data_IF_750806167713
#
_entry.id   IF_750806167713
#
_cell.length_a   1.000
_cell.length_b   1.000
_cell.length_c   1.000
_cell.angle_alpha   90.00
_cell.angle_beta   90.00
_cell.angle_gamma   90.00
#
_symmetry.space_group_name_H-M   'P 1'
#
loop_
_entity.id
_entity.type
_entity.pdbx_description
1 polymer ?
#
# COMPACT_ATOMS: atom_id res chain seq x y z
N UNK A 1 -31.42 -22.01 -55.09
CA UNK A 1 -30.81 -20.10 -54.74
C UNK A 1 -31.48 -20.27 -53.12
N UNK A 2 -30.28 -20.09 -53.25
CA UNK A 2 -30.26 -19.34 -51.00
C UNK A 2 -30.61 -20.23 -49.72
N UNK A 3 -29.27 -20.04 -49.05
CA UNK A 3 -28.90 -20.34 -48.08
C UNK A 3 -29.95 -20.30 -46.70
N UNK A 4 -30.12 -20.87 -45.91
CA UNK A 4 -30.21 -20.37 -44.19
C UNK A 4 -29.28 -21.86 -43.38
N UNK A 5 -28.17 -21.73 -43.19
CA UNK A 5 -27.59 -22.52 -42.15
C UNK A 5 -27.54 -21.37 -40.48
N UNK A 6 -28.97 -21.60 -39.65
CA UNK A 6 -28.61 -20.93 -38.83
C UNK A 6 -28.12 -21.68 -37.53
N UNK A 7 -27.10 -20.98 -37.23
CA UNK A 7 -25.61 -21.53 -35.70
C UNK A 7 -26.12 -20.40 -35.17
N UNK A 8 -26.84 -20.95 -33.82
CA UNK A 8 -26.70 -20.54 -32.84
C UNK A 8 -25.72 -20.25 -31.86
N UNK A 9 -25.26 -19.57 -32.17
CA UNK A 9 -24.39 -18.92 -31.11
C UNK A 9 -24.47 -18.43 -29.83
N UNK A 10 -24.49 -19.41 -28.91
CA UNK A 10 -24.64 -19.18 -27.65
C UNK A 10 -23.64 -18.46 -26.80
N UNK A 11 -23.21 -17.33 -26.93
CA UNK A 11 -22.26 -16.50 -26.27
C UNK A 11 -21.83 -16.98 -24.62
N UNK A 12 -20.68 -17.30 -24.89
CA UNK A 12 -20.77 -17.23 -22.99
C UNK A 12 -20.22 -16.04 -22.55
N UNK A 13 -21.09 -15.37 -21.60
CA UNK A 13 -20.85 -14.41 -21.12
C UNK A 13 -19.74 -14.72 -20.00
N UNK A 14 -19.14 -13.85 -20.21
CA UNK A 14 -17.90 -13.88 -19.27
C UNK A 14 -18.53 -13.49 -17.94
N UNK A 15 -18.19 -14.46 -17.24
CA UNK A 15 -19.18 -14.31 -15.67
C UNK A 15 -18.22 -12.85 -15.12
N UNK A 16 -18.70 -11.66 -15.15
CA UNK A 16 -18.10 -10.72 -14.30
C UNK A 16 -17.46 -10.98 -12.91
N UNK A 17 -16.77 -10.77 -13.31
CA UNK A 17 -16.01 -11.12 -11.94
C UNK A 17 -16.09 -10.05 -10.51
N UNK A 18 -16.90 -11.00 -9.31
CA UNK A 18 -17.31 -10.03 -8.01
C UNK A 18 -16.70 -8.47 -8.23
N UNK A 19 -17.55 -7.62 -7.99
CA UNK A 19 -17.37 -6.49 -8.44
C UNK A 19 -16.48 -6.33 -6.81
N UNK A 20 -15.36 -6.67 -6.91
CA UNK A 20 -14.06 -6.73 -5.43
C UNK A 20 -13.78 -4.87 -6.31
N UNK A 21 -13.89 -4.65 -4.22
CA UNK A 21 -13.85 -3.46 -4.25
C UNK A 21 -12.83 -2.50 -4.74
N UNK A 22 -13.58 -1.44 -5.87
CA UNK A 22 -12.73 -0.99 -7.37
C UNK A 22 -11.61 -0.07 -6.89
N UNK A 23 -11.96 0.57 -5.59
CA UNK A 23 -11.11 1.58 -4.50
C UNK A 23 -9.72 1.43 -4.82
N UNK A 24 -8.74 2.34 -5.44
CA UNK A 24 -7.75 2.69 -5.54
C UNK A 24 -7.33 3.25 -5.11
N UNK A 25 -5.77 3.34 -3.74
CA UNK A 25 -4.83 3.95 -3.29
C UNK A 25 -3.54 4.41 -3.77
N UNK A 26 -3.03 4.97 -3.14
CA UNK A 26 -1.69 5.60 -3.55
C UNK A 26 -1.15 5.30 -2.36
N UNK A 27 0.06 4.26 -2.60
CA UNK A 27 0.71 3.79 -1.02
C UNK A 27 2.05 4.44 -0.99
N UNK A 28 3.12 4.89 0.09
CA UNK A 28 4.28 5.14 -0.05
C UNK A 28 4.59 4.07 1.16
N UNK A 29 5.40 2.99 0.80
CA UNK A 29 6.10 2.22 2.26
C UNK A 29 7.45 2.96 1.92
N UNK A 30 7.80 2.87 3.61
CA UNK A 30 8.69 3.38 4.26
C UNK A 30 9.31 2.09 4.62
N UNK A 31 10.30 1.65 4.59
CA UNK A 31 11.21 0.44 5.02
C UNK A 31 12.88 0.40 5.76
N UNK A 32 12.65 0.03 6.64
CA UNK A 32 14.32 0.20 7.01
C UNK A 32 14.63 -1.34 8.11
N UNK A 33 15.90 -1.52 7.53
CA UNK A 33 16.60 -2.74 7.87
C UNK A 33 17.76 -2.33 9.04
N UNK A 34 17.92 -3.39 9.88
CA UNK A 34 18.52 -3.09 10.77
C UNK A 34 19.56 -3.94 11.10
N UNK A 35 20.84 -3.79 11.31
CA UNK A 35 21.76 -3.98 11.48
C UNK A 35 21.75 -5.85 11.83
N UNK A 36 22.83 -6.98 11.20
CA UNK A 36 22.72 -8.23 11.76
C UNK A 36 23.27 -7.97 13.50
N UNK A 37 24.04 -7.51 13.82
CA UNK A 37 24.85 -7.40 15.09
C UNK A 37 24.40 -6.73 15.99
N UNK A 38 23.34 -6.35 15.78
CA UNK A 38 22.83 -5.68 16.92
C UNK A 38 22.07 -6.46 18.09
N UNK A 39 22.75 -6.13 19.43
CA UNK A 39 22.19 -6.90 20.98
C UNK A 39 20.59 -6.31 21.15
N UNK A 40 19.91 -7.74 21.54
CA UNK A 40 18.59 -7.29 22.09
C UNK A 40 18.18 -6.49 22.17
N UNK A 41 18.83 -5.38 23.05
CA UNK A 41 18.79 -3.95 23.62
C UNK A 41 18.60 -3.03 22.65
N UNK A 42 19.77 -2.63 21.82
CA UNK A 42 19.96 -1.93 21.09
C UNK A 42 19.14 -2.44 19.83
N UNK A 43 18.54 -3.68 19.67
CA UNK A 43 17.50 -3.50 18.27
C UNK A 43 16.03 -3.17 18.74
N UNK A 44 15.68 -3.41 20.25
CA UNK A 44 14.76 -3.29 20.68
C UNK A 44 14.42 -1.69 20.81
N UNK A 45 15.66 -0.87 21.43
CA UNK A 45 15.91 0.69 20.69
C UNK A 45 15.78 1.36 19.63
N UNK A 46 16.10 0.32 18.81
CA UNK A 46 15.75 0.95 17.04
C UNK A 46 14.53 0.67 16.61
N UNK A 47 13.88 -0.22 17.11
CA UNK A 47 12.40 -0.63 16.80
C UNK A 47 12.05 0.50 17.36
N UNK A 48 11.92 0.85 18.74
CA UNK A 48 11.05 2.11 19.33
C UNK A 48 11.32 3.45 19.04
N UNK A 49 12.96 3.93 18.40
CA UNK A 49 13.17 4.88 17.70
C UNK A 49 12.31 4.95 16.40
N UNK A 50 11.79 3.89 15.49
CA UNK A 50 11.76 3.97 13.79
C UNK A 50 10.05 4.07 14.30
N UNK A 51 9.60 3.45 15.27
CA UNK A 51 8.31 4.06 15.68
C UNK A 51 7.81 4.83 16.26
N UNK A 52 8.30 5.85 16.98
CA UNK A 52 8.55 6.78 17.36
C UNK A 52 8.77 8.05 16.16
N UNK A 53 9.82 8.04 15.81
CA UNK A 53 9.87 8.55 14.08
C UNK A 53 8.31 8.89 13.59
N UNK A 54 8.07 7.84 12.73
CA UNK A 54 6.73 7.00 12.21
C UNK A 54 5.57 7.66 12.53
N UNK A 55 5.51 8.13 13.88
CA UNK A 55 4.27 8.43 14.47
C UNK A 55 4.17 10.50 14.08
N UNK A 56 5.74 10.56 13.71
CA UNK A 56 5.73 12.42 13.38
C UNK A 56 5.34 12.70 11.98
N UNK A 57 5.30 11.30 10.99
CA UNK A 57 4.85 11.47 9.49
C UNK A 57 3.13 11.89 9.83
N UNK A 58 2.87 13.08 8.99
CA UNK A 58 1.53 13.75 9.08
C UNK A 58 1.37 14.32 7.46
N UNK A 59 2.09 14.04 6.07
CA UNK A 59 2.27 14.39 5.53
C UNK A 59 3.20 13.21 4.73
N UNK A 60 2.77 12.74 3.18
CA UNK A 60 4.04 11.71 2.45
C UNK A 60 5.36 12.39 2.32
N UNK A 61 5.86 13.40 2.37
CA UNK A 61 7.14 13.97 1.95
C UNK A 61 7.73 13.77 3.55
N UNK A 62 7.06 14.18 4.83
CA UNK A 62 7.37 13.79 5.94
C UNK A 62 8.78 12.39 6.08
N UNK A 63 8.32 11.60 4.87
CA UNK A 63 8.92 9.96 5.41
C UNK A 63 10.47 10.17 4.23
N UNK A 64 10.41 11.06 3.40
CA UNK A 64 11.78 11.52 2.74
C UNK A 64 11.99 12.18 3.64
N UNK A 65 12.34 12.98 4.62
CA UNK A 65 12.70 13.86 5.53
C UNK A 65 13.19 12.35 6.38
N UNK A 66 12.44 12.41 7.36
CA UNK A 66 12.91 10.93 8.10
C UNK A 66 14.21 10.10 7.62
N UNK A 67 14.02 9.52 6.34
CA UNK A 67 14.98 8.94 5.64
C UNK A 67 16.27 9.01 5.53
N UNK A 68 16.41 11.02 4.90
CA UNK A 68 17.42 11.63 4.59
C UNK A 68 17.71 11.59 6.33
N UNK A 69 17.36 12.17 7.22
CA UNK A 69 18.13 12.19 8.33
C UNK A 69 18.68 11.00 8.91
N UNK A 70 18.10 9.88 8.53
CA UNK A 70 18.39 8.02 9.01
C UNK A 70 19.71 8.16 7.90
N UNK A 71 20.08 8.27 6.86
CA UNK A 71 20.86 8.21 5.82
C UNK A 71 22.15 9.12 6.62
N UNK A 72 21.97 10.63 7.25
CA UNK A 72 23.25 11.40 7.53
C UNK A 72 23.61 11.09 9.04
N UNK A 73 22.65 10.82 9.67
CA UNK A 73 23.02 10.01 10.83
C UNK A 73 23.63 8.53 11.01
N UNK A 74 23.90 7.91 9.63
CA UNK A 74 23.97 6.55 9.92
C UNK A 74 23.23 5.22 10.74
N UNK A 75 21.66 5.78 11.43
CA UNK A 75 21.54 5.06 11.97
C UNK A 75 20.59 3.89 11.17
N UNK A 76 20.06 3.85 10.11
CA UNK A 76 19.34 3.16 9.25
C UNK A 76 19.72 3.01 7.87
N UNK A 77 19.67 2.22 6.76
CA UNK A 77 19.31 2.18 5.80
C UNK A 77 18.02 2.03 5.37
N UNK A 78 17.34 3.26 5.13
CA UNK A 78 15.70 3.88 4.79
C UNK A 78 15.86 3.66 3.05
N UNK A 79 14.55 2.85 2.96
CA UNK A 79 14.00 2.75 1.55
C UNK A 79 12.83 3.47 1.70
N UNK A 80 12.34 3.91 0.79
CA UNK A 80 11.10 4.59 0.13
C UNK A 80 10.35 3.79 -1.03
N UNK A 81 9.58 3.47 -1.06
CA UNK A 81 8.88 2.79 -2.24
C UNK A 81 7.27 3.27 -2.76
N UNK A 82 7.61 4.24 -3.92
CA UNK A 82 6.21 4.22 -4.49
C UNK A 82 5.05 3.70 -5.02
N UNK A 83 3.91 3.77 -4.46
CA UNK A 83 2.94 2.26 -5.17
C UNK A 83 1.66 3.02 -5.40
N UNK A 84 2.08 3.44 -6.81
CA UNK A 84 0.47 4.09 -7.46
C UNK A 84 -0.63 3.05 -7.24
N UNK A 85 -1.81 3.94 -7.35
CA UNK A 85 -2.82 2.56 -7.78
C UNK A 85 -3.40 1.32 -7.60
N UNK A 86 -3.01 1.13 -6.07
CA UNK A 86 -2.95 -0.25 -5.24
C UNK A 86 -4.34 -0.50 -5.13
N UNK A 87 -4.72 -1.91 -5.47
CA UNK A 87 -6.27 -2.35 -5.68
C UNK A 87 -6.12 -2.10 -4.13
N UNK A 88 -7.16 -1.29 -3.24
CA UNK A 88 -7.52 -2.06 -1.68
C UNK A 88 -7.91 -2.66 -1.27
N UNK A 89 -8.46 -3.77 -2.24
CA UNK A 89 -8.97 -4.74 -1.83
C UNK A 89 -7.81 -5.91 -2.11
N UNK A 90 -7.36 -5.22 -3.23
CA UNK A 90 -5.49 -6.74 -2.79
C UNK A 90 -4.80 -6.26 -1.60
N UNK A 91 -4.55 -5.53 -0.80
CA UNK A 91 -3.88 -5.16 0.73
C UNK A 91 -4.82 -6.35 1.54
N UNK A 92 -3.80 -7.00 2.32
CA UNK A 92 -4.04 -7.80 3.59
C UNK A 92 -5.02 -7.34 4.70
N UNK A 93 -5.67 -8.02 5.33
CA UNK A 93 -7.22 -7.52 5.62
C UNK A 93 -6.66 -6.53 6.96
N UNK A 94 -5.34 -6.99 7.72
CA UNK A 94 -4.88 -6.14 8.83
C UNK A 94 -4.71 -4.78 8.07
N UNK A 95 -4.05 -4.65 7.49
CA UNK A 95 -3.73 -3.62 6.56
C UNK A 95 -5.09 -2.76 5.87
N UNK A 96 -5.48 -3.06 5.57
CA UNK A 96 -6.97 -2.46 5.30
C UNK A 96 -7.37 -1.87 6.43
N UNK A 97 -7.51 -2.69 7.14
CA UNK A 97 -8.83 -1.90 8.65
C UNK A 97 -7.38 -0.50 9.43
N UNK A 98 -6.25 -1.48 8.99
CA UNK A 98 -5.37 0.05 9.30
C UNK A 98 -5.72 1.52 8.94
N UNK A 99 -5.55 1.04 7.72
CA UNK A 99 -5.60 2.00 6.33
C UNK A 99 -6.82 3.02 6.88
N UNK A 100 -7.91 2.06 7.08
CA UNK A 100 -9.23 2.70 7.04
C UNK A 100 -9.28 3.85 8.43
N UNK A 101 -8.62 3.49 9.18
CA UNK A 101 -8.47 4.28 10.27
C UNK A 101 -7.55 5.64 10.52
N UNK A 102 -6.69 5.22 10.07
CA UNK A 102 -5.37 6.37 9.48
C UNK A 102 -5.64 7.01 8.75
N UNK A 103 -5.25 8.62 9.36
CA UNK A 103 -5.72 9.86 8.33
C UNK A 103 -4.86 9.87 7.03
N UNK A 104 -5.18 10.29 5.52
CA UNK A 104 -4.38 10.23 4.48
C UNK A 104 -3.24 11.21 4.64
N UNK A 105 -1.66 10.52 4.26
CA UNK A 105 -0.49 11.36 4.72
C UNK A 105 0.26 10.82 6.30
N UNK A 106 -0.69 10.39 7.11
CA UNK A 106 0.14 9.43 8.28
C UNK A 106 0.50 8.17 8.00
N UNK A 107 1.04 7.82 8.47
CA UNK A 107 2.08 6.26 8.91
C UNK A 107 0.95 5.68 9.63
N UNK A 108 0.67 3.97 9.13
CA UNK A 108 0.58 3.14 9.88
C UNK A 108 1.37 3.34 10.88
N UNK A 109 0.84 1.97 12.09
CA UNK A 109 1.79 1.10 13.12
C UNK A 109 2.71 0.58 12.47
N UNK A 110 4.28 0.53 12.78
CA UNK A 110 5.38 -0.60 12.31
C UNK A 110 4.70 -1.88 12.41
N UNK A 111 5.70 -2.34 10.91
CA UNK A 111 5.33 -4.08 11.07
C UNK A 111 6.71 -4.62 10.22
N UNK A 112 6.33 -6.01 10.51
CA UNK A 112 7.69 -6.74 9.71
C UNK A 112 7.76 -7.75 10.54
N UNK A 113 9.33 -7.89 10.41
CA UNK A 113 10.48 -9.03 11.48
C UNK A 113 11.25 -8.03 11.92
N UNK A 114 11.88 -9.12 12.83
CA UNK A 114 12.82 -8.17 13.63
C UNK A 114 14.04 -7.27 13.48
N UNK A 115 14.24 -7.81 12.11
CA UNK A 115 15.07 -6.90 11.21
C UNK A 115 14.82 -6.40 9.79
N UNK A 116 12.94 -6.05 9.61
CA UNK A 116 12.97 -5.22 8.59
C UNK A 116 11.52 -4.74 9.23
N UNK A 117 11.73 -3.37 9.36
CA UNK A 117 10.80 -2.71 9.97
C UNK A 117 9.96 -1.79 8.75
N UNK A 118 8.81 -1.94 8.65
CA UNK A 118 7.92 -0.89 7.30
C UNK A 118 7.18 -0.27 7.84
N UNK A 119 6.24 0.96 7.57
CA UNK A 119 5.05 1.16 7.60
C UNK A 119 4.24 1.51 6.19
N UNK A 120 3.48 2.26 5.94
CA UNK A 120 2.46 2.45 4.72
C UNK A 120 1.72 3.82 5.38
N UNK A 121 1.92 4.38 4.40
CA UNK A 121 1.44 5.57 4.31
C UNK A 121 0.13 6.26 2.91
N UNK A 122 -0.93 6.15 3.48
CA UNK A 122 -1.52 6.51 1.89
C UNK A 122 -1.25 8.29 1.73
N UNK A 123 -1.03 7.91 0.67
CA UNK A 123 -0.71 9.80 0.26
C UNK A 123 -1.98 9.97 -0.80
N UNK A 124 -2.39 9.30 -0.83
CA UNK A 124 -4.31 9.65 -1.52
C UNK A 124 -5.38 9.19 -0.73
N UNK A 125 -6.82 9.47 -0.58
CA UNK A 125 -7.69 8.82 -0.67
C UNK A 125 -7.93 8.04 -1.35
N UNK A 126 -9.35 6.92 -0.75
CA UNK A 126 -9.40 5.84 -1.84
C UNK A 126 -10.50 6.24 -3.05
N UNK A 127 -10.24 6.22 -4.47
CA UNK A 127 -10.87 6.44 -5.79
C UNK A 127 -11.22 5.50 -6.08
N UNK A 128 -12.02 5.34 -7.09
CA UNK A 128 -12.80 4.73 -7.38
C UNK A 128 -11.87 4.92 -9.05
N UNK A 129 -11.81 3.67 -9.84
CA UNK A 129 -11.28 3.69 -10.74
C UNK A 129 -11.82 4.31 -12.24
N UNK A 130 -11.43 5.08 -13.05
CA UNK A 130 -12.00 6.27 -13.58
C UNK A 130 -12.68 4.65 -14.90
N UNK A 131 -12.00 3.57 -15.13
CA UNK A 131 -12.76 2.47 -15.77
C UNK A 131 -13.84 1.76 -15.47
N UNK A 132 -14.02 1.74 -14.37
CA UNK A 132 -15.42 1.23 -14.04
C UNK A 132 -16.84 1.89 -14.16
N UNK A 133 -16.69 2.88 -14.35
CA UNK A 133 -18.13 4.32 -14.42
C UNK A 133 -18.72 4.41 -16.20
N UNK A 134 -18.03 3.80 -17.09
CA UNK A 134 -17.95 3.51 -18.52
C UNK A 134 -19.02 2.12 -19.05
N UNK A 135 -19.03 1.31 -17.81
CA UNK A 135 -19.48 -0.02 -18.62
C UNK A 135 -21.18 0.03 -18.39
N UNK A 136 -21.76 1.22 -18.39
CA UNK A 136 -23.39 1.17 -17.78
C UNK A 136 -23.85 1.85 -18.85
N UNK A 137 -23.82 1.84 -20.20
CA UNK A 137 -24.57 2.42 -21.43
C UNK A 137 -24.37 1.51 -22.38
N UNK A 138 -25.73 0.40 -22.72
CA UNK A 138 -26.14 -0.09 -23.91
C UNK A 138 -27.73 0.14 -24.08
#
# INVERSE_FOLDING_TARGET
MIVAVVALALAGQPARPPLLDQRRIDLLQFEVRLPEALSPVERARAIATFAADTRTIRACPDAAKIAARYKSDRIFSGTLTSRPNVPYAALPAPIRAELATVPTGHATRPYGSGRELRVLIACSALKVAPNAASQGTI
#
